data_IF_032717765942
#
_entry.id   IF_032717765942
#
_cell.length_a   1.000
_cell.length_b   1.000
_cell.length_c   1.000
_cell.angle_alpha   90.00
_cell.angle_beta   90.00
_cell.angle_gamma   90.00
#
_symmetry.space_group_name_H-M   'P 1'
#
loop_
_entity.id
_entity.type
_entity.pdbx_description
1 polymer ?
#
# COMPACT_ATOMS: atom_id res chain seq x y z
N UNK A 1 -10.80 -14.49 -1.61
CA UNK A 1 -9.06 -13.96 -2.08
C UNK A 1 -9.36 -13.40 -3.33
N UNK A 2 -8.34 -12.06 -3.29
CA UNK A 2 -8.78 -10.79 -4.81
C UNK A 2 -7.69 -11.46 -5.56
N UNK A 3 -8.64 -11.35 -6.69
CA UNK A 3 -7.46 -11.92 -8.32
C UNK A 3 -6.31 -10.73 -8.26
N UNK A 4 -5.35 -11.63 -8.54
CA UNK A 4 -3.97 -10.37 -8.79
C UNK A 4 -2.98 -9.91 -7.67
N UNK A 5 -3.94 -10.27 -6.59
CA UNK A 5 -3.18 -10.50 -5.17
C UNK A 5 -2.94 -8.89 -4.48
N UNK A 6 -1.53 -8.49 -4.26
CA UNK A 6 -1.34 -7.63 -3.43
C UNK A 6 -0.81 -6.20 -4.40
N UNK A 7 -0.18 -6.17 -5.20
CA UNK A 7 0.02 -5.62 -6.05
C UNK A 7 -0.76 -4.41 -6.77
N UNK A 8 -1.37 -5.06 -7.47
CA UNK A 8 -2.97 -4.66 -8.40
C UNK A 8 -3.82 -3.87 -7.37
N UNK A 9 -4.27 -4.61 -6.45
CA UNK A 9 -5.26 -4.22 -5.53
C UNK A 9 -5.23 -3.32 -4.15
N UNK A 10 -4.09 -3.30 -3.57
CA UNK A 10 -3.59 -2.13 -2.98
C UNK A 10 -1.90 -1.70 -2.63
N UNK A 11 -1.22 -2.67 -3.26
CA UNK A 11 -0.05 -2.55 -3.49
C UNK A 11 0.51 -1.11 -4.50
N UNK A 12 1.47 -1.45 -5.07
CA UNK A 12 2.35 -0.88 -6.09
C UNK A 12 1.43 0.11 -7.74
N UNK A 13 0.30 -0.08 -7.73
CA UNK A 13 -0.42 0.15 -8.71
C UNK A 13 -1.30 0.98 -8.21
N UNK A 14 -2.54 1.09 -7.04
CA UNK A 14 -2.76 2.04 -6.54
C UNK A 14 -1.61 2.97 -5.60
N UNK A 15 -1.02 2.77 -5.01
CA UNK A 15 0.03 3.99 -4.33
C UNK A 15 1.10 4.52 -5.62
N UNK A 16 1.70 3.69 -6.57
CA UNK A 16 2.04 4.55 -8.03
C UNK A 16 1.22 5.44 -8.69
N UNK A 17 -0.21 5.16 -8.78
CA UNK A 17 -0.88 6.32 -9.26
C UNK A 17 -1.18 7.62 -8.50
N UNK A 18 -1.56 7.42 -6.65
CA UNK A 18 -1.65 7.80 -6.29
C UNK A 18 -0.31 9.29 -6.00
N UNK A 19 0.47 8.45 -5.99
CA UNK A 19 2.25 9.22 -5.98
C UNK A 19 2.29 9.99 -7.69
N UNK A 20 2.12 9.59 -8.48
CA UNK A 20 2.30 10.05 -9.49
C UNK A 20 1.29 11.49 -9.51
N UNK A 21 -0.13 11.33 -9.20
CA UNK A 21 -1.19 12.33 -9.08
C UNK A 21 -0.55 13.45 -8.35
N UNK A 22 -0.37 13.00 -6.92
CA UNK A 22 0.08 13.98 -5.63
C UNK A 22 1.75 14.75 -6.42
N UNK A 23 2.75 13.73 -7.11
CA UNK A 23 3.29 14.81 -7.72
C UNK A 23 3.26 15.84 -8.42
N UNK A 24 2.31 15.57 -9.85
CA UNK A 24 1.67 17.08 -10.27
C UNK A 24 0.75 18.11 -9.87
N UNK A 25 0.35 17.42 -8.39
CA UNK A 25 -0.14 18.34 -7.50
C UNK A 25 0.97 19.16 -6.90
N UNK A 26 1.86 18.62 -6.76
CA UNK A 26 3.08 19.49 -5.63
C UNK A 26 3.86 20.31 -6.44
N UNK A 27 3.69 19.73 -8.07
CA UNK A 27 4.40 20.55 -9.07
C UNK A 27 3.58 21.90 -9.44
N UNK A 28 2.18 21.84 -9.48
CA UNK A 28 1.60 22.62 -9.53
C UNK A 28 1.27 23.79 -8.29
N UNK A 29 1.23 23.19 -6.84
CA UNK A 29 2.16 23.86 -5.88
C UNK A 29 3.43 24.93 -6.10
N UNK A 30 3.79 24.18 -6.77
CA UNK A 30 5.35 25.09 -7.00
C UNK A 30 5.94 25.81 -7.91
N UNK A 31 4.69 25.93 -9.10
CA UNK A 31 4.72 26.50 -9.81
C UNK A 31 5.24 27.76 -10.02
N UNK A 32 5.26 28.72 -9.11
CA UNK A 32 5.54 30.10 -8.74
C UNK A 32 7.06 30.08 -8.99
N UNK A 33 7.67 29.25 -8.00
CA UNK A 33 9.03 28.69 -8.16
C UNK A 33 9.71 28.90 -9.46
N UNK A 34 9.46 28.69 -10.76
CA UNK A 34 9.36 28.68 -12.15
C UNK A 34 8.53 30.23 -12.61
N UNK A 35 7.68 30.90 -11.85
CA UNK A 35 7.87 31.93 -12.75
C UNK A 35 6.00 31.75 -13.12
N UNK A 36 5.77 30.76 -13.34
CA UNK A 36 3.72 30.74 -14.22
C UNK A 36 3.24 30.83 -12.42
N UNK A 37 1.82 31.29 -13.19
CA UNK A 37 0.94 31.69 -12.22
C UNK A 37 -0.31 30.58 -12.13
N UNK A 38 -0.33 29.91 -11.41
CA UNK A 38 -1.56 29.05 -10.94
C UNK A 38 -2.69 30.06 -9.96
N UNK A 39 -3.72 30.10 -10.61
CA UNK A 39 -4.70 30.45 -9.65
C UNK A 39 -5.43 30.03 -8.30
N UNK A 40 -6.05 28.78 -7.90
CA UNK A 40 -5.58 28.15 -6.93
C UNK A 40 -5.54 26.49 -7.41
N UNK A 41 -5.03 26.00 -6.61
CA UNK A 41 -4.40 24.23 -6.61
C UNK A 41 -4.93 23.61 -5.96
N UNK A 42 -5.99 22.94 -6.11
CA UNK A 42 -6.16 22.28 -4.64
C UNK A 42 -6.82 20.82 -5.34
N UNK A 43 -6.82 19.75 -4.47
CA UNK A 43 -7.56 18.28 -4.99
C UNK A 43 -8.70 17.94 -4.31
N UNK A 44 -9.58 17.17 -4.76
CA UNK A 44 -10.49 16.32 -4.71
C UNK A 44 -10.36 14.73 -3.99
N UNK A 45 -10.11 14.54 -2.72
CA UNK A 45 -9.74 13.44 -2.57
C UNK A 45 -10.84 12.08 -3.08
N UNK A 46 -12.18 12.48 -3.24
CA UNK A 46 -12.90 11.25 -3.54
C UNK A 46 -12.76 11.37 -4.93
N UNK A 47 -13.10 12.21 -5.54
CA UNK A 47 -12.06 12.21 -6.93
C UNK A 47 -10.65 11.48 -7.17
N UNK A 48 -10.02 11.74 -6.68
CA UNK A 48 -8.11 11.27 -6.52
C UNK A 48 -8.73 9.58 -6.16
N UNK A 49 -9.51 9.31 -5.51
CA UNK A 49 -9.96 7.92 -4.68
C UNK A 49 -10.50 7.11 -5.97
N UNK A 50 -11.73 7.42 -6.66
CA UNK A 50 -12.18 6.89 -7.82
C UNK A 50 -11.37 6.79 -8.93
N UNK A 51 -10.20 7.92 -9.49
CA UNK A 51 -9.27 7.60 -10.34
C UNK A 51 -8.66 6.32 -10.51
N UNK A 52 -7.94 6.21 -9.10
CA UNK A 52 -7.12 5.10 -8.38
C UNK A 52 -8.06 3.87 -8.59
N UNK A 53 -8.73 3.97 -8.38
CA UNK A 53 -10.01 2.48 -8.68
C UNK A 53 -10.63 1.77 -10.38
N UNK A 54 -10.29 3.02 -10.90
CA UNK A 54 -10.67 2.91 -12.30
C UNK A 54 -9.28 2.44 -13.06
N UNK A 55 -8.03 3.17 -12.64
CA UNK A 55 -6.54 2.37 -12.78
C UNK A 55 -6.46 1.19 -12.29
N UNK A 56 -6.73 0.39 -11.13
CA UNK A 56 -6.83 -0.88 -10.77
C UNK A 56 -7.74 -1.72 -11.55
N UNK A 57 -8.68 -1.63 -11.58
CA UNK A 57 -9.72 -2.21 -12.78
C UNK A 57 -9.29 -2.18 -13.88
N UNK A 58 -8.16 -1.14 -14.38
CA UNK A 58 -7.29 -1.65 -15.74
C UNK A 58 -6.63 -2.51 -15.86
N UNK A 59 -6.22 -2.94 -15.28
CA UNK A 59 -5.15 -4.16 -14.81
C UNK A 59 -5.34 -5.38 -14.88
N UNK A 60 -6.84 -5.16 -14.88
CA UNK A 60 -7.80 -7.17 -14.53
C UNK A 60 -7.91 -7.66 -13.25
N UNK A 61 -6.88 -6.88 -12.28
CA UNK A 61 -7.22 -6.91 -10.96
C UNK A 61 -9.05 -6.85 -10.50
N UNK A 62 -8.85 -6.88 -9.67
CA UNK A 62 -10.10 -6.88 -8.58
C UNK A 62 -11.40 -8.03 -9.15
N UNK A 63 -11.07 -8.92 -9.29
CA UNK A 63 -11.53 -10.45 -9.50
C UNK A 63 -12.47 -10.66 -10.78
N UNK A 64 -11.99 -10.05 -11.31
CA UNK A 64 -12.18 -10.47 -12.64
C UNK A 64 -11.59 -11.45 -13.40
N UNK A 65 -12.56 -12.36 -13.22
CA UNK A 65 -11.99 -14.01 -13.74
C UNK A 65 -12.07 -13.69 -15.42
N UNK A 66 -13.17 -13.30 -15.47
CA UNK A 66 -13.18 -13.21 -17.22
C UNK A 66 -12.09 -12.81 -18.09
N UNK A 67 -11.10 -11.68 -17.00
CA UNK A 67 -10.10 -11.05 -17.34
C UNK A 67 -9.05 -12.26 -18.07
N UNK A 68 -9.17 -13.33 -16.79
CA UNK A 68 -7.76 -14.42 -17.04
C UNK A 68 -8.34 -15.53 -18.08
N UNK A 69 -9.72 -16.15 -18.03
CA UNK A 69 -10.25 -16.61 -18.93
C UNK A 69 -9.78 -16.54 -20.33
N UNK A 70 -10.55 -15.07 -20.71
CA UNK A 70 -9.81 -14.14 -22.24
C UNK A 70 -8.69 -14.75 -22.82
N UNK A 71 -7.69 -14.80 -21.72
CA UNK A 71 -6.12 -14.97 -22.18
C UNK A 71 -5.63 -16.35 -22.01
N UNK A 72 -6.72 -17.71 -21.88
CA UNK A 72 -6.48 -19.01 -22.08
C UNK A 72 -6.15 -19.68 -20.66
N UNK A 73 -6.55 -19.23 -19.79
CA UNK A 73 -6.11 -19.68 -18.48
C UNK A 73 -7.19 -19.38 -17.77
N UNK A 74 -7.47 -21.12 -17.49
CA UNK A 74 -8.62 -22.17 -16.84
C UNK A 74 -8.54 -21.60 -15.15
N UNK A 75 -9.34 -20.84 -14.58
CA UNK A 75 -9.64 -20.71 -13.40
C UNK A 75 -10.36 -21.59 -12.46
N UNK A 76 -9.68 -21.53 -11.85
CA UNK A 76 -10.44 -22.97 -10.43
C UNK A 76 -10.89 -22.10 -8.57
N UNK A 77 -11.47 -22.01 -8.35
CA UNK A 77 -11.78 -21.05 -6.87
C UNK A 77 -11.97 -22.08 -6.25
N UNK A 78 -11.13 -22.17 -4.87
CA UNK A 78 -11.36 -23.12 -3.88
C UNK A 78 -9.64 -23.44 -3.07
N UNK A 79 -9.96 -24.11 -2.16
CA UNK A 79 -8.41 -24.92 -1.33
C UNK A 79 -8.16 -25.63 -1.64
N UNK A 80 -6.95 -25.17 -2.36
CA UNK A 80 -5.72 -26.19 -3.53
C UNK A 80 -5.22 -27.04 -2.30
N UNK A 81 -4.88 -28.42 -2.24
CA UNK A 81 -3.64 -29.41 -1.40
C UNK A 81 -3.29 -30.05 -2.82
N UNK A 82 -2.17 -30.56 -2.27
CA UNK A 82 -1.38 -31.37 -3.54
C UNK A 82 -1.64 -32.73 -2.75
N UNK A 83 -1.97 -33.74 -3.99
CA UNK A 83 -2.27 -35.31 -3.97
C UNK A 83 -1.21 -35.98 -3.89
N UNK A 84 -0.07 -35.28 -5.07
CA UNK A 84 1.11 -35.94 -5.42
C UNK A 84 2.20 -34.79 -6.16
N UNK A 85 3.24 -35.43 -6.00
CA UNK A 85 4.12 -34.15 -7.18
C UNK A 85 3.40 -32.96 -8.29
N UNK A 86 2.57 -34.39 -8.90
CA UNK A 86 2.13 -33.86 -9.95
C UNK A 86 0.53 -33.76 -10.64
N UNK A 87 -0.08 -33.71 -8.75
CA UNK A 87 -1.22 -33.77 -8.36
C UNK A 87 -2.07 -32.81 -7.63
N UNK A 88 -2.68 -32.05 -7.84
CA UNK A 88 -4.08 -31.02 -6.55
C UNK A 88 -5.23 -31.46 -7.06
N UNK A 89 -5.80 -31.15 -5.65
CA UNK A 89 -7.57 -31.48 -5.71
C UNK A 89 -7.67 -29.93 -4.99
N UNK A 90 -9.03 -29.35 -6.36
CA UNK A 90 -9.44 -28.16 -5.72
C UNK A 90 -10.91 -28.39 -5.64
N UNK A 91 -11.51 -28.33 -4.22
CA UNK A 91 -13.31 -29.05 -4.08
C UNK A 91 -12.90 -30.60 -3.97
N UNK A 92 -13.96 -31.16 -4.99
CA UNK A 92 -13.92 -32.11 -6.18
C UNK A 92 -13.08 -32.29 -6.75
N UNK A 93 -12.15 -31.56 -7.82
CA UNK A 93 -11.22 -31.38 -9.23
C UNK A 93 -10.32 -31.84 -8.44
N UNK A 94 -9.19 -32.66 -9.15
CA UNK A 94 -8.42 -33.20 -9.71
C UNK A 94 -7.67 -32.50 -10.95
N UNK A 95 -6.45 -31.88 -10.69
CA UNK A 95 -6.01 -30.82 -11.51
C UNK A 95 -4.21 -31.87 -11.56
N UNK A 96 -3.83 -32.40 -12.89
CA UNK A 96 -2.27 -32.53 -13.15
C UNK A 96 -1.96 -31.90 -13.91
N UNK A 97 -0.28 -31.66 -13.31
CA UNK A 97 0.52 -30.98 -14.37
C UNK A 97 1.81 -31.28 -14.06
N UNK A 98 2.76 -31.07 -15.31
CA UNK A 98 4.16 -31.22 -15.40
C UNK A 98 4.78 -29.92 -14.26
N UNK A 99 4.60 -29.42 -13.98
CA UNK A 99 4.79 -28.25 -12.73
C UNK A 99 3.90 -27.66 -12.23
N UNK A 100 4.20 -26.92 -10.89
CA UNK A 100 3.27 -26.30 -9.95
C UNK A 100 4.29 -24.98 -9.44
N UNK A 101 3.82 -23.64 -9.90
CA UNK A 101 3.93 -22.81 -9.17
C UNK A 101 2.72 -21.98 -7.86
N UNK A 102 3.74 -22.34 -6.56
CA UNK A 102 2.69 -21.63 -5.77
C UNK A 102 3.60 -20.14 -5.16
N UNK A 103 2.00 -19.44 -5.25
CA UNK A 103 2.08 -18.31 -5.25
C UNK A 103 0.85 -17.54 -4.22
N UNK A 104 0.87 -18.65 -3.31
CA UNK A 104 -0.22 -17.95 -2.61
C UNK A 104 -0.88 -16.90 -2.30
N UNK A 105 0.39 -15.81 -1.83
CA UNK A 105 0.47 -14.83 -1.54
C UNK A 105 0.65 -14.71 0.20
N UNK A 106 0.24 -14.03 0.91
CA UNK A 106 0.94 -13.53 2.41
C UNK A 106 -0.25 -12.25 3.31
N UNK A 107 -0.21 -12.55 4.04
CA UNK A 107 -1.47 -11.45 4.73
C UNK A 107 -0.43 -10.71 5.72
N UNK A 108 -1.06 -9.09 6.04
CA UNK A 108 0.13 -8.44 7.12
C UNK A 108 -0.18 -9.27 8.27
N UNK A 109 1.38 -9.28 8.77
CA UNK A 109 1.00 -9.53 10.27
C UNK A 109 0.86 -8.31 11.36
N UNK A 110 -0.12 -8.44 11.39
CA UNK A 110 -0.73 -7.17 12.65
C UNK A 110 0.01 -7.59 14.03
N UNK A 111 1.08 -6.32 14.38
CA UNK A 111 1.82 -6.42 15.57
C UNK A 111 0.84 -6.36 16.59
N UNK A 112 0.85 -7.57 17.80
CA UNK A 112 0.60 -7.78 19.34
C UNK A 112 0.88 -6.35 19.76
N UNK A 113 0.16 -5.03 20.12
CA UNK A 113 0.59 -3.95 20.76
C UNK A 113 -0.77 -4.01 22.00
N UNK A 114 -0.70 -3.79 22.92
CA UNK A 114 -1.78 -3.73 23.79
C UNK A 114 -2.33 -2.44 23.41
N UNK A 115 -3.87 -2.69 23.31
CA UNK A 115 -4.57 -1.83 23.21
C UNK A 115 -5.21 -1.57 21.70
N UNK A 116 -4.68 -1.98 20.92
CA UNK A 116 -4.42 -1.92 19.30
C UNK A 116 -5.77 -2.49 18.67
N UNK A 117 -6.12 -3.87 19.48
CA UNK A 117 -7.74 -4.07 19.25
C UNK A 117 -8.64 -3.36 19.57
N UNK A 118 -8.49 -2.69 20.10
CA UNK A 118 -9.73 -1.53 20.82
C UNK A 118 -9.44 0.23 20.00
N UNK A 119 -8.11 0.01 19.17
CA UNK A 119 -8.00 1.34 18.45
C UNK A 119 -8.84 0.71 16.82
N UNK A 120 -9.51 2.00 16.47
CA UNK A 120 -9.43 1.66 14.69
C UNK A 120 -8.30 1.93 14.10
N UNK A 121 -7.67 0.95 13.94
CA UNK A 121 -6.04 1.24 12.76
C UNK A 121 -6.89 0.43 11.45
N UNK A 122 -5.59 0.76 10.65
CA UNK A 122 -5.83 0.64 8.92
C UNK A 122 -4.34 -0.62 8.26
N UNK A 123 -4.36 -1.48 7.79
CA UNK A 123 -3.70 -1.33 6.80
C UNK A 123 -3.09 -1.37 5.48
N UNK A 124 -2.75 -1.44 5.15
CA UNK A 124 -2.06 -1.26 3.05
C UNK A 124 -4.10 -2.12 2.58
N UNK A 125 -4.58 -2.78 2.96
CA UNK A 125 -5.64 -3.30 2.33
C UNK A 125 -6.74 -1.92 2.76
N UNK A 126 -6.53 -1.47 3.56
CA UNK A 126 -8.10 -0.54 4.10
C UNK A 126 -7.66 0.79 4.25
N UNK A 127 -6.58 1.07 4.38
CA UNK A 127 -6.31 2.72 4.78
C UNK A 127 -6.49 3.75 3.35
N UNK A 128 -7.37 3.13 1.82
CA UNK A 128 -8.07 4.36 1.45
C UNK A 128 -9.68 4.24 1.36
N UNK A 129 -9.95 3.12 1.95
CA UNK A 129 -11.41 3.66 2.75
C UNK A 129 -11.58 4.44 3.48
N UNK A 130 -10.61 5.51 3.80
CA UNK A 130 -10.57 6.90 4.68
C UNK A 130 -11.86 7.69 3.70
N UNK A 131 -12.63 8.29 3.90
CA UNK A 131 -13.36 9.18 3.30
C UNK A 131 -12.90 10.22 3.06
N UNK A 132 -12.02 10.97 3.62
CA UNK A 132 -10.89 11.90 3.95
C UNK A 132 -9.47 11.64 4.33
N UNK A 133 -8.34 12.16 4.17
CA UNK A 133 -7.53 12.08 4.91
C UNK A 133 -7.36 12.84 6.25
N UNK A 134 -6.60 11.73 6.65
CA UNK A 134 -6.54 12.74 8.60
C UNK A 134 -5.68 13.45 8.80
N UNK A 135 -6.10 14.35 9.78
CA UNK A 135 -5.41 15.33 10.28
C UNK A 135 -3.93 14.56 10.98
N UNK A 136 -3.93 13.79 11.67
CA UNK A 136 -2.59 13.14 11.48
C UNK A 136 -2.93 12.01 11.62
N UNK A 137 -1.44 11.15 11.11
CA UNK A 137 -1.46 9.65 11.06
C UNK A 137 -0.38 8.80 11.76
N UNK A 138 -0.16 8.19 12.40
CA UNK A 138 0.89 7.31 13.03
C UNK A 138 1.34 5.88 12.05
N UNK A 139 1.91 5.59 11.54
CA UNK A 139 2.32 4.59 10.90
C UNK A 139 3.62 3.74 12.05
N UNK A 140 3.06 2.32 11.61
CA UNK A 140 4.06 1.67 12.78
C UNK A 140 4.87 0.64 11.78
N UNK A 141 6.07 0.79 12.11
CA UNK A 141 7.03 0.17 10.51
C UNK A 141 7.70 1.29 10.00
N UNK A 142 8.81 0.44 9.15
CA UNK A 142 9.28 2.25 8.46
C UNK A 142 10.05 0.90 7.02
N UNK A 143 9.36 0.12 6.38
CA UNK A 143 9.54 -0.36 5.52
C UNK A 143 9.05 0.50 4.34
N UNK A 144 9.44 -0.11 2.62
CA UNK A 144 8.77 0.68 1.75
C UNK A 144 7.54 0.83 1.17
N UNK A 145 6.40 0.04 2.12
CA UNK A 145 5.11 0.75 2.13
C UNK A 145 4.68 1.74 2.86
N UNK A 146 5.52 1.11 4.00
CA UNK A 146 4.94 2.36 4.91
C UNK A 146 5.14 4.02 4.50
N UNK A 147 6.61 4.01 4.16
CA UNK A 147 7.21 5.19 3.09
C UNK A 147 5.87 5.75 2.41
N UNK A 148 5.57 5.66 1.28
CA UNK A 148 4.89 5.36 0.04
C UNK A 148 4.13 5.96 0.88
N UNK A 149 2.55 5.15 1.63
CA UNK A 149 1.85 5.60 2.45
C UNK A 149 2.05 7.00 3.26
N UNK A 150 3.17 7.07 3.80
CA UNK A 150 3.64 8.38 4.65
C UNK A 150 4.22 9.30 3.60
N UNK A 151 4.19 9.29 2.39
CA UNK A 151 4.51 10.44 1.70
C UNK A 151 3.15 10.99 0.57
N UNK A 152 2.24 9.59 0.21
CA UNK A 152 0.72 10.48 -0.26
C UNK A 152 0.12 11.25 0.94
N UNK A 153 0.07 10.32 2.09
CA UNK A 153 -0.80 11.23 3.20
C UNK A 153 -0.07 12.40 3.55
N UNK A 154 1.15 13.05 3.89
CA UNK A 154 1.59 14.08 4.29
C UNK A 154 1.71 15.12 2.74
N UNK A 155 1.56 14.74 1.48
CA UNK A 155 1.18 15.63 0.48
C UNK A 155 -0.01 16.16 0.41
N UNK A 156 -0.90 15.11 0.81
CA UNK A 156 -2.60 15.21 1.23
C UNK A 156 -2.85 16.34 2.75
N UNK A 157 -1.39 16.76 3.08
CA UNK A 157 -2.07 17.96 4.06
C UNK A 157 -2.02 17.10 5.73
N UNK A 158 -1.52 15.63 5.70
CA UNK A 158 -1.63 14.76 7.26
C UNK A 158 -0.38 14.96 7.54
N UNK A 159 -0.17 15.53 8.66
CA UNK A 159 1.21 15.05 9.53
C UNK A 159 1.55 13.89 10.22
N UNK A 160 2.45 13.28 9.41
CA UNK A 160 2.68 11.76 9.41
C UNK A 160 3.66 11.62 10.44
N UNK A 161 3.64 10.53 11.52
CA UNK A 161 4.73 10.12 12.59
C UNK A 161 5.24 8.52 11.94
N UNK A 162 6.12 7.98 11.59
CA UNK A 162 6.53 7.08 11.33
C UNK A 162 7.71 5.78 12.52
N UNK A 163 7.30 5.18 12.85
CA UNK A 163 8.20 4.21 14.49
C UNK A 163 8.55 3.44 14.05
N UNK A 164 10.11 3.16 14.29
CA UNK A 164 10.75 1.82 13.55
C UNK A 164 11.60 1.61 14.83
N UNK A 165 11.41 0.08 15.03
CA UNK A 165 12.07 -0.29 16.14
C UNK A 165 13.97 -0.52 15.46
N UNK A 166 14.21 -0.36 14.30
CA UNK A 166 15.29 0.08 13.97
C UNK A 166 16.18 0.90 13.93
N UNK A 167 17.52 0.89 14.42
CA UNK A 167 18.58 2.34 14.17
C UNK A 167 18.32 2.62 12.57
N UNK A 168 17.34 2.61 11.89
CA UNK A 168 17.06 3.02 10.49
C UNK A 168 15.94 2.74 9.78
N UNK A 169 15.12 3.34 9.16
CA UNK A 169 14.32 3.28 8.14
C UNK A 169 15.00 2.52 6.94
N UNK A 170 14.06 1.37 6.31
CA UNK A 170 14.21 0.76 5.47
C UNK A 170 15.67 -0.07 5.45
N UNK A 171 15.79 -0.99 6.71
CA UNK A 171 16.80 -1.26 7.24
C UNK A 171 17.72 -2.59 6.47
N UNK A 172 16.58 -3.32 5.57
CA UNK A 172 16.63 -4.09 5.15
C UNK A 172 17.70 -3.58 3.32
N UNK A 173 17.32 -2.58 3.05
CA UNK A 173 18.46 -1.69 1.78
C UNK A 173 19.25 -0.86 2.10
N UNK A 174 20.57 -0.54 1.48
CA UNK A 174 21.76 0.26 1.35
C UNK A 174 21.08 1.52 2.66
N UNK A 175 22.38 1.34 3.72
CA UNK A 175 22.06 2.61 4.30
C UNK A 175 22.10 3.88 3.41
N UNK A 176 22.62 4.48 2.45
CA UNK A 176 23.00 5.46 1.61
C UNK A 176 21.25 6.13 1.63
N UNK A 177 20.47 4.68 0.90
CA UNK A 177 18.81 5.06 0.52
C UNK A 177 18.11 5.24 1.65
N UNK A 178 18.33 4.34 3.11
CA UNK A 178 17.94 4.72 3.97
C UNK A 178 18.37 6.50 4.71
N UNK A 179 19.24 6.90 4.47
CA UNK A 179 19.78 8.21 4.92
C UNK A 179 18.85 9.23 3.94
N UNK A 180 19.22 8.66 2.53
CA UNK A 180 18.34 9.88 1.49
C UNK A 180 17.20 10.14 1.67
N UNK A 181 16.62 9.03 1.97
CA UNK A 181 14.85 8.58 2.45
C UNK A 181 14.23 9.90 3.70
N UNK A 182 15.33 9.30 4.64
CA UNK A 182 15.28 10.22 5.14
C UNK A 182 15.59 11.73 5.77
N UNK A 183 16.32 12.01 5.01
CA UNK A 183 16.38 13.67 4.46
C UNK A 183 15.23 14.07 4.05
N UNK A 184 14.60 13.51 2.85
CA UNK A 184 13.70 14.04 2.11
C UNK A 184 11.98 14.04 3.16
N UNK A 185 12.09 12.64 3.75
CA UNK A 185 11.04 12.61 4.64
C UNK A 185 10.61 13.90 5.73
N UNK A 186 12.10 14.44 6.30
CA UNK A 186 12.03 15.69 7.21
C UNK A 186 11.31 17.15 6.30
N UNK A 187 11.68 17.60 5.17
CA UNK A 187 10.66 18.08 4.27
C UNK A 187 9.70 17.91 4.35
N UNK A 188 9.08 16.93 4.32
CA UNK A 188 7.60 16.87 3.99
C UNK A 188 6.68 16.37 5.01
N UNK A 189 6.69 17.52 6.21
CA UNK A 189 5.58 16.82 7.50
C UNK A 189 5.79 15.47 8.04
N UNK A 190 6.79 14.91 7.42
CA UNK A 190 6.98 13.28 8.10
C UNK A 190 7.73 13.28 9.28
N UNK A 191 7.42 12.94 10.29
CA UNK A 191 8.44 12.89 11.72
C UNK A 191 9.08 11.41 11.32
N UNK A 192 10.22 10.86 11.73
CA UNK A 192 10.77 9.59 11.46
C UNK A 192 11.13 9.65 12.89
N UNK A 193 10.48 8.51 13.79
CA UNK A 193 11.17 7.92 14.78
C UNK A 193 11.79 6.32 15.01
N UNK A 194 12.87 6.61 14.77
CA UNK A 194 13.92 5.47 14.51
C UNK A 194 14.17 4.73 16.05
N UNK A 195 14.28 3.43 16.05
CA UNK A 195 15.04 2.78 18.00
C UNK A 195 13.33 2.93 18.59
N UNK A 196 12.49 3.54 17.97
CA UNK A 196 11.16 3.40 19.08
C UNK A 196 9.98 2.06 18.72
N UNK A 197 9.78 1.71 19.87
CA UNK A 197 9.16 0.58 19.89
C UNK A 197 7.54 0.85 20.66
N UNK A 198 6.64 0.68 19.78
CA UNK A 198 5.19 1.18 20.57
C UNK A 198 5.22 -0.36 21.41
N UNK A 199 4.66 -0.06 22.78
CA UNK A 199 4.49 -0.40 24.05
C UNK A 199 2.88 -0.28 24.48
N UNK A 200 2.13 0.68 23.89
CA UNK A 200 0.71 0.83 24.60
C UNK A 200 0.11 1.31 23.26
N UNK A 201 -1.36 1.30 22.88
CA UNK A 201 -2.38 2.15 22.43
C UNK A 201 -3.28 2.45 23.27
N UNK A 202 -3.54 4.15 24.03
CA UNK A 202 -4.50 4.42 24.82
C UNK A 202 -5.60 5.40 23.79
N UNK A 203 -6.70 4.87 24.16
CA UNK A 203 -7.67 6.02 23.52
C UNK A 203 -7.66 7.09 24.51
N UNK A 204 -7.65 8.71 23.88
CA UNK A 204 -7.96 9.60 25.10
C UNK A 204 -9.30 10.10 24.61
#
# INVERSE_FOLDING_TARGET
STFGGESPNWGDVPTGFLTHALNVYQTAKDAAKFGLRTNSVGYNYPSLLSWKDKVVKRTGAGGNRYYYEKQGISVFTGNAHFLSPNEIAINRRHLSARKFLIATGSDWQIPEIPGLSAASYHTPKTIFNLKRPPKTMFIVGAGATALELAHIFSTLGTKVYVAEKSSRILSTFDPEISTLITNDAKNRNISILARTKIIAIQKS
#
